data_IF_964514000018
#
_entry.id   IF_964514000018
#
_cell.length_a   1.000
_cell.length_b   1.000
_cell.length_c   1.000
_cell.angle_alpha   90.00
_cell.angle_beta   90.00
_cell.angle_gamma   90.00
#
_symmetry.space_group_name_H-M   'P 1'
#
loop_
_entity.id
_entity.type
_entity.pdbx_description
1 polymer ?
#
# COMPACT_ATOMS: atom_id res chain seq x y z
N UNK A 1 -66.06 -16.75 -20.60
CA UNK A 1 -65.24 -16.73 -21.86
C UNK A 1 -63.25 -16.37 -21.22
N UNK A 2 -62.20 -16.97 -21.48
CA UNK A 2 -61.22 -16.38 -20.43
C UNK A 2 -60.21 -15.45 -20.86
N UNK A 3 -59.34 -14.67 -20.30
CA UNK A 3 -58.34 -14.41 -20.76
C UNK A 3 -57.34 -13.33 -20.17
N UNK A 4 -55.88 -13.88 -20.16
CA UNK A 4 -55.23 -13.89 -19.14
C UNK A 4 -54.95 -12.67 -18.68
N UNK A 5 -54.56 -12.94 -17.00
CA UNK A 5 -54.06 -11.76 -16.52
C UNK A 5 -52.64 -12.08 -15.65
N UNK A 6 -51.47 -11.98 -16.06
CA UNK A 6 -49.59 -13.07 -15.49
C UNK A 6 -50.00 -12.60 -13.77
N UNK A 7 -49.26 -13.44 -12.92
CA UNK A 7 -49.46 -13.69 -11.25
C UNK A 7 -48.18 -12.28 -11.13
N UNK A 8 -47.70 -11.88 -10.41
CA UNK A 8 -46.19 -11.50 -10.06
C UNK A 8 -45.46 -12.02 -9.95
N UNK A 9 -43.83 -11.30 -10.62
CA UNK A 9 -42.71 -11.72 -10.79
C UNK A 9 -42.18 -11.89 -9.03
N UNK A 10 -41.95 -12.60 -8.28
CA UNK A 10 -41.29 -12.53 -7.09
C UNK A 10 -39.89 -11.67 -7.14
N UNK A 11 -39.62 -10.73 -6.34
CA UNK A 11 -38.53 -9.84 -6.10
C UNK A 11 -37.31 -10.77 -6.30
N UNK A 12 -36.49 -10.01 -7.08
CA UNK A 12 -34.97 -10.16 -6.65
C UNK A 12 -34.69 -9.45 -5.99
N UNK A 13 -34.70 -10.49 -4.96
CA UNK A 13 -34.13 -10.18 -3.44
C UNK A 13 -33.00 -10.40 -3.73
N UNK A 14 -31.95 -9.08 -3.17
CA UNK A 14 -30.80 -8.91 -3.32
C UNK A 14 -29.65 -10.51 -2.42
N UNK A 15 -28.87 -10.11 -3.36
CA UNK A 15 -27.71 -11.85 -2.78
C UNK A 15 -26.95 -10.53 -1.17
N UNK A 16 -27.56 -10.69 -0.21
CA UNK A 16 -27.41 -9.73 1.10
C UNK A 16 -26.95 -11.55 1.14
N UNK A 17 -25.45 -11.66 1.61
CA UNK A 17 -24.89 -12.91 2.54
C UNK A 17 -24.97 -12.55 3.69
N UNK A 18 -25.90 -13.27 4.15
CA UNK A 18 -26.05 -12.98 5.82
C UNK A 18 -24.66 -14.06 6.27
N UNK A 19 -23.74 -13.13 6.18
CA UNK A 19 -22.85 -13.49 7.50
C UNK A 19 -22.95 -12.49 8.29
N UNK A 20 -23.63 -13.10 9.55
CA UNK A 20 -23.56 -12.34 10.53
C UNK A 20 -22.04 -12.14 11.74
N UNK A 21 -21.65 -11.05 11.20
CA UNK A 21 -20.31 -10.60 11.57
C UNK A 21 -20.42 -9.98 13.05
N UNK A 22 -20.80 -10.48 14.23
CA UNK A 22 -20.90 -9.56 15.24
C UNK A 22 -20.55 -10.29 16.47
N UNK A 23 -19.22 -11.13 16.41
CA UNK A 23 -18.52 -11.53 17.29
C UNK A 23 -16.92 -12.21 16.96
N UNK A 24 -16.45 -11.75 16.54
CA UNK A 24 -14.99 -11.66 15.94
C UNK A 24 -14.59 -10.48 15.71
N UNK A 25 -14.26 -9.12 16.00
CA UNK A 25 -13.43 -8.37 15.70
C UNK A 25 -12.02 -8.99 15.24
N UNK A 26 -11.51 -9.17 13.99
CA UNK A 26 -10.45 -9.46 13.54
C UNK A 26 -10.07 -7.68 13.69
N UNK A 27 -8.79 -7.12 14.55
CA UNK A 27 -8.17 -6.20 14.60
C UNK A 27 -7.15 -5.94 13.04
N UNK A 28 -6.46 -7.06 13.22
CA UNK A 28 -5.37 -7.43 11.74
C UNK A 28 -5.46 -8.44 10.68
N UNK A 29 -6.22 -8.48 9.75
CA UNK A 29 -6.07 -9.29 8.54
C UNK A 29 -5.30 -9.04 7.25
N UNK A 30 -4.84 -9.68 6.48
CA UNK A 30 -4.53 -9.23 5.72
C UNK A 30 -5.16 -8.09 4.62
N UNK A 31 -6.60 -8.58 5.21
CA UNK A 31 -7.92 -7.35 4.37
C UNK A 31 -8.28 -6.00 4.79
N UNK A 32 -7.37 -5.84 6.73
CA UNK A 32 -7.58 -4.92 7.41
C UNK A 32 -6.20 -4.39 8.34
N UNK A 33 -5.43 -4.05 7.64
CA UNK A 33 -4.39 -4.05 8.47
C UNK A 33 -4.05 -3.00 9.05
N UNK A 34 -3.31 -2.55 10.24
CA UNK A 34 -3.18 -1.78 11.39
C UNK A 34 -2.39 -0.78 10.58
N UNK A 35 -3.26 0.50 9.70
CA UNK A 35 -2.21 1.17 8.98
C UNK A 35 -1.32 2.05 9.66
N UNK A 36 -1.48 2.33 10.91
CA UNK A 36 -0.90 3.60 11.42
C UNK A 36 0.68 2.60 11.63
N UNK A 37 0.15 1.18 12.52
CA UNK A 37 1.63 0.45 12.53
C UNK A 37 2.13 -0.03 11.56
N UNK A 38 1.92 0.04 10.49
CA UNK A 38 2.07 -0.60 8.90
C UNK A 38 3.29 0.54 8.63
N UNK A 39 2.78 1.88 8.89
CA UNK A 39 3.28 3.27 8.50
C UNK A 39 4.72 3.17 9.53
N UNK A 40 4.57 3.50 10.43
CA UNK A 40 5.55 2.74 11.63
C UNK A 40 7.08 2.40 11.29
N UNK A 41 6.11 0.90 10.83
CA UNK A 41 6.98 -0.31 10.84
C UNK A 41 7.80 0.76 8.92
N UNK A 42 7.48 0.90 8.39
CA UNK A 42 7.80 1.73 7.34
C UNK A 42 8.29 2.39 7.26
N UNK A 43 8.42 3.63 8.31
CA UNK A 43 9.21 4.61 8.80
C UNK A 43 10.62 3.99 9.38
N UNK A 44 10.20 3.41 10.23
CA UNK A 44 11.54 2.61 11.22
C UNK A 44 12.69 1.50 10.38
N UNK A 45 12.21 1.44 9.14
CA UNK A 45 12.94 0.70 7.87
C UNK A 45 13.49 1.53 7.16
N UNK A 46 13.10 2.56 6.41
CA UNK A 46 13.90 3.71 6.28
C UNK A 46 14.78 4.36 6.98
N UNK A 47 14.74 4.87 8.10
CA UNK A 47 15.35 5.14 9.01
C UNK A 47 16.43 4.53 9.25
N UNK A 48 16.22 3.23 9.92
CA UNK A 48 17.61 2.40 10.01
C UNK A 48 18.53 1.92 8.46
N UNK A 49 17.86 2.23 6.95
CA UNK A 49 18.62 2.05 5.86
C UNK A 49 19.09 3.65 5.51
N UNK A 50 18.68 4.74 6.01
CA UNK A 50 19.41 5.91 5.92
C UNK A 50 20.76 5.82 7.08
N UNK A 51 19.97 5.34 8.32
CA UNK A 51 21.11 5.41 8.86
C UNK A 51 22.77 4.54 8.31
N UNK A 52 22.60 3.48 7.84
CA UNK A 52 23.46 2.69 7.50
C UNK A 52 24.36 2.92 6.00
N UNK A 53 23.21 3.92 5.72
CA UNK A 53 23.71 4.19 4.43
C UNK A 53 24.61 5.33 4.30
N UNK A 54 24.35 6.17 5.42
CA UNK A 54 25.01 7.79 6.21
C UNK A 54 26.88 7.06 6.41
N UNK A 55 26.57 6.05 6.82
CA UNK A 55 27.97 5.14 7.35
C UNK A 55 29.04 4.72 5.78
N UNK A 56 27.79 4.44 5.42
CA UNK A 56 29.14 4.22 3.59
C UNK A 56 29.08 5.37 2.93
N UNK A 57 30.42 6.21 3.30
CA UNK A 57 30.82 7.28 2.92
C UNK A 57 31.66 7.21 1.76
N UNK A 58 31.50 6.44 0.05
CA UNK A 58 31.63 7.23 -1.23
C UNK A 58 30.75 6.29 -2.34
N UNK A 59 29.65 7.20 -2.50
CA UNK A 59 29.13 5.75 -4.27
C UNK A 59 29.82 7.52 -4.98
N UNK A 60 30.22 7.06 -6.27
CA UNK A 60 29.83 8.43 -7.63
C UNK A 60 28.48 8.30 -7.76
N UNK A 61 28.93 9.51 -7.51
CA UNK A 61 27.02 10.18 -8.11
C UNK A 61 26.72 10.95 -9.48
N UNK A 62 25.63 10.41 -9.65
CA UNK A 62 25.38 9.71 -11.10
C UNK A 62 24.46 11.73 -11.27
N UNK A 63 24.38 11.96 -12.31
CA UNK A 63 23.70 13.29 -12.44
C UNK A 63 22.32 12.86 -12.46
N UNK A 64 21.35 11.53 -13.04
CA UNK A 64 20.21 11.13 -12.82
C UNK A 64 19.53 11.25 -11.36
N UNK A 65 20.51 11.41 -10.49
CA UNK A 65 20.04 11.00 -9.35
C UNK A 65 19.48 12.70 -8.56
N UNK A 66 20.04 13.53 -8.86
CA UNK A 66 19.85 14.78 -8.50
C UNK A 66 18.59 15.44 -8.40
N UNK A 67 17.86 14.68 -8.89
CA UNK A 67 16.39 15.07 -9.43
C UNK A 67 15.78 14.41 -8.09
N UNK A 68 16.27 13.68 -6.96
CA UNK A 68 16.03 13.69 -5.91
C UNK A 68 16.64 14.25 -4.80
N UNK A 69 17.72 15.48 -5.21
CA UNK A 69 17.88 16.08 -3.96
C UNK A 69 16.78 17.49 -3.73
N UNK A 70 16.56 16.89 -2.00
CA UNK A 70 15.79 18.06 -1.60
C UNK A 70 16.28 19.25 -1.80
N UNK A 71 17.81 19.58 -1.83
CA UNK A 71 17.58 21.19 -1.81
C UNK A 71 17.77 21.85 -3.16
N UNK A 72 17.58 20.79 -4.38
CA UNK A 72 17.46 21.52 -5.78
C UNK A 72 15.74 22.14 -5.68
N UNK A 73 14.93 21.81 -4.49
CA UNK A 73 13.79 22.11 -4.65
C UNK A 73 13.20 23.43 -3.81
N UNK A 74 14.32 23.64 -3.35
CA UNK A 74 14.16 25.13 -2.05
C UNK A 74 14.29 26.42 -2.28
N UNK A 75 15.31 26.28 -3.43
CA UNK A 75 16.25 27.70 -4.13
C UNK A 75 15.09 28.20 -5.51
N UNK A 76 14.47 27.36 -5.98
CA UNK A 76 14.12 27.30 -6.93
C UNK A 76 12.53 27.90 -7.50
N UNK A 77 11.85 29.06 -6.44
CA UNK A 77 10.53 29.33 -6.34
C UNK A 77 10.15 30.94 -5.17
N UNK A 78 9.88 31.81 -5.54
CA UNK A 78 10.23 32.53 -4.54
C UNK A 78 8.26 32.82 -4.18
N UNK A 79 7.90 31.49 -3.93
CA UNK A 79 6.33 31.41 -3.18
C UNK A 79 6.91 31.09 -1.59
N UNK A 80 6.78 31.84 -0.91
CA UNK A 80 6.55 31.65 0.72
C UNK A 80 5.94 31.13 1.55
N UNK A 81 5.92 29.43 1.06
CA UNK A 81 5.25 28.44 1.77
C UNK A 81 5.91 28.08 3.12
N UNK A 82 5.28 28.08 3.86
CA UNK A 82 5.79 27.89 5.02
C UNK A 82 6.44 26.62 5.22
N UNK A 83 6.09 25.18 4.61
CA UNK A 83 6.34 24.64 4.43
C UNK A 83 8.17 24.17 3.97
N UNK A 84 8.51 24.98 3.13
CA UNK A 84 9.56 25.22 2.35
C UNK A 84 10.71 26.04 3.17
N UNK A 85 10.18 26.71 3.98
CA UNK A 85 11.20 27.67 4.73
C UNK A 85 11.48 26.22 6.49
N UNK A 86 10.42 25.83 6.52
CA UNK A 86 10.73 24.87 7.52
C UNK A 86 11.49 23.66 7.18
N UNK A 87 11.70 23.35 5.83
CA UNK A 87 12.26 21.75 5.40
C UNK A 87 13.96 23.05 5.29
N UNK A 88 14.00 24.05 4.31
CA UNK A 88 15.02 24.88 4.31
C UNK A 88 15.73 24.64 5.60
N UNK A 89 15.31 25.04 6.96
CA UNK A 89 16.00 25.25 8.06
C UNK A 89 16.70 23.78 8.18
N UNK A 90 15.64 22.79 8.20
CA UNK A 90 16.75 21.68 8.57
C UNK A 90 18.02 21.19 7.66
N UNK A 91 18.16 22.10 6.58
CA UNK A 91 18.72 21.81 5.54
C UNK A 91 20.31 21.01 6.73
N UNK A 92 21.30 20.40 6.53
CA UNK A 92 22.55 20.06 7.52
C UNK A 92 21.90 19.40 8.94
N UNK A 93 21.11 19.10 9.06
CA UNK A 93 20.46 18.08 10.74
C UNK A 93 20.73 16.60 9.97
N UNK A 94 21.20 16.09 11.60
CA UNK A 94 21.39 14.51 10.88
C UNK A 94 20.17 13.68 10.84
N UNK A 95 20.53 12.68 10.64
CA UNK A 95 19.35 11.40 10.14
C UNK A 95 18.25 11.85 10.34
N UNK A 96 16.75 11.48 9.81
CA UNK A 96 15.74 11.94 10.04
C UNK A 96 14.73 10.92 10.84
N UNK A 97 14.48 11.49 11.93
CA UNK A 97 13.59 10.45 12.74
C UNK A 97 12.62 10.06 12.78
N UNK A 98 12.19 8.78 13.14
CA UNK A 98 11.46 7.82 12.58
C UNK A 98 9.70 8.30 12.69
N UNK A 99 10.09 9.36 13.93
CA UNK A 99 8.57 10.21 13.62
C UNK A 99 8.52 11.32 12.86
N UNK A 100 9.63 11.68 12.25
CA UNK A 100 9.48 12.72 11.28
C UNK A 100 8.95 11.88 9.56
N UNK A 101 9.65 10.50 9.45
CA UNK A 101 8.97 9.94 8.54
C UNK A 101 7.70 9.52 8.48
N UNK A 102 7.48 8.85 9.64
CA UNK A 102 6.20 8.49 10.11
C UNK A 102 4.99 9.48 9.97
N UNK A 103 5.16 10.78 10.37
CA UNK A 103 4.05 11.94 10.43
C UNK A 103 4.02 12.25 8.80
N UNK A 104 5.32 12.43 8.23
CA UNK A 104 5.39 12.35 6.35
C UNK A 104 4.45 11.63 5.84
N UNK A 105 4.52 10.24 6.21
CA UNK A 105 3.81 9.02 5.50
C UNK A 105 2.37 9.59 5.77
N UNK A 106 2.07 9.43 6.97
CA UNK A 106 0.86 9.53 7.50
C UNK A 106 -0.57 10.91 7.04
N UNK A 107 1.04 11.78 6.64
CA UNK A 107 0.09 13.30 6.46
C UNK A 107 -0.63 12.73 4.92
N UNK A 108 0.35 12.05 3.91
CA UNK A 108 0.33 12.07 2.50
C UNK A 108 -1.27 11.16 2.80
N UNK A 109 -1.21 9.56 3.32
CA UNK A 109 -2.19 8.81 3.52
C UNK A 109 -3.18 9.67 3.93
N UNK A 110 -3.51 10.18 4.80
CA UNK A 110 -4.74 11.57 5.30
C UNK A 110 -5.00 11.67 4.23
N UNK A 111 -4.11 12.59 3.14
CA UNK A 111 -4.67 13.70 2.22
C UNK A 111 -4.68 13.02 0.81
N UNK A 112 -4.03 12.11 0.49
CA UNK A 112 -4.88 11.22 -0.49
C UNK A 112 -5.57 9.88 -0.73
N UNK A 113 -5.95 9.46 0.53
CA UNK A 113 -6.58 8.19 1.19
C UNK A 113 -6.25 7.06 0.43
N UNK A 114 -5.29 6.60 -0.41
CA UNK A 114 -5.15 5.51 -1.26
C UNK A 114 -4.77 4.19 0.00
N UNK A 115 -4.53 3.10 -0.79
CA UNK A 115 -4.89 1.72 -0.04
C UNK A 115 -3.69 1.59 1.00
N UNK A 116 -3.77 0.99 2.28
CA UNK A 116 -2.28 1.17 3.10
C UNK A 116 -1.98 -0.19 2.17
N UNK A 117 -2.18 -0.90 1.36
CA UNK A 117 -1.23 -2.00 1.01
C UNK A 117 0.13 -1.26 0.05
N UNK A 118 -0.61 0.62 -0.43
CA UNK A 118 0.64 1.23 -0.98
C UNK A 118 1.98 1.73 -0.17
N UNK A 119 1.65 1.62 1.05
CA UNK A 119 3.06 1.78 1.81
C UNK A 119 4.31 0.79 1.88
N UNK A 120 4.05 -0.79 1.55
CA UNK A 120 4.32 -1.83 1.93
C UNK A 120 4.60 -2.02 0.28
N UNK A 121 4.25 -0.82 -1.06
CA UNK A 121 5.09 -1.07 -2.09
C UNK A 121 5.85 0.03 -1.97
N UNK A 122 5.50 0.73 -1.72
CA UNK A 122 6.55 1.95 -2.16
C UNK A 122 7.82 1.72 -0.89
N UNK A 123 7.61 0.99 -0.12
CA UNK A 123 9.23 0.55 0.37
C UNK A 123 9.70 -0.25 -0.61
N UNK A 124 9.05 -1.20 -0.38
CA UNK A 124 9.49 -2.36 -2.24
C UNK A 124 10.10 -2.00 -3.24
N UNK A 125 9.57 -0.45 -4.06
CA UNK A 125 9.78 0.00 -4.98
C UNK A 125 11.62 0.49 -4.50
N UNK A 126 11.24 1.34 -3.25
CA UNK A 126 12.99 2.09 -2.89
C UNK A 126 13.87 0.81 -2.71
N UNK A 127 13.55 -0.04 -2.46
CA UNK A 127 14.33 -1.29 -1.92
C UNK A 127 14.97 -1.37 -3.12
N UNK A 128 14.02 -1.84 -4.36
CA UNK A 128 14.65 -2.05 -5.78
C UNK A 128 15.15 -1.28 -6.47
N UNK A 129 14.94 0.06 -6.32
CA UNK A 129 15.66 1.61 -6.75
C UNK A 129 17.06 1.42 -6.14
N UNK A 130 17.05 1.31 -4.99
CA UNK A 130 18.25 0.99 -4.56
C UNK A 130 19.28 -0.07 -5.21
N UNK A 131 18.77 -1.46 -4.71
CA UNK A 131 19.34 -1.99 -5.84
C UNK A 131 20.22 -2.30 -7.09
N UNK A 132 18.83 -1.64 -7.94
CA UNK A 132 19.27 -1.62 -9.56
C UNK A 132 20.33 -0.51 -9.50
N UNK A 133 19.85 1.34 -9.17
CA UNK A 133 20.73 2.09 -9.62
C UNK A 133 22.03 2.24 -8.83
N UNK A 134 21.99 1.79 -7.58
CA UNK A 134 23.20 1.64 -6.50
C UNK A 134 23.45 3.17 -5.38
N UNK A 135 21.99 3.92 -6.02
CA UNK A 135 21.87 4.85 -5.16
C UNK A 135 21.53 4.81 -3.77
N UNK A 136 22.23 5.82 -2.54
CA UNK A 136 22.32 5.13 -1.21
C UNK A 136 20.88 6.68 -0.87
N UNK A 137 20.27 5.89 0.14
CA UNK A 137 19.58 6.42 0.73
C UNK A 137 20.10 7.60 1.73
N UNK A 138 19.67 9.13 1.54
CA UNK A 138 20.48 10.27 2.56
C UNK A 138 19.52 10.96 2.87
N UNK A 139 19.88 11.38 4.24
CA UNK A 139 18.89 12.66 4.74
C UNK A 139 18.65 13.81 3.73
N UNK A 140 19.42 13.90 2.49
CA UNK A 140 18.60 15.19 1.32
C UNK A 140 17.96 14.57 0.33
N UNK A 141 18.03 12.98 0.38
CA UNK A 141 16.85 12.60 -0.88
C UNK A 141 15.48 11.59 -0.41
N UNK A 142 15.49 11.36 0.76
CA UNK A 142 14.49 10.34 1.64
C UNK A 142 12.62 10.93 1.19
N UNK A 143 12.85 12.39 1.05
CA UNK A 143 10.94 12.87 1.27
C UNK A 143 10.73 12.61 -0.38
N UNK A 144 11.47 13.33 -1.37
CA UNK A 144 11.82 12.97 -2.86
C UNK A 144 11.32 11.50 -3.02
N UNK A 145 11.80 10.76 -2.54
CA UNK A 145 12.14 9.09 -2.84
C UNK A 145 10.92 8.60 -2.62
N UNK A 146 10.56 8.66 -1.10
CA UNK A 146 8.86 8.14 -0.50
C UNK A 146 8.09 8.74 -1.29
N UNK A 147 7.82 9.95 -1.25
CA UNK A 147 6.70 10.60 -1.93
C UNK A 147 6.55 10.36 -3.93
N UNK A 148 7.97 10.28 -4.09
CA UNK A 148 7.54 9.65 -5.32
C UNK A 148 7.09 8.05 -5.40
N UNK A 149 8.23 7.40 -4.67
CA UNK A 149 7.17 5.75 -4.55
C UNK A 149 5.86 5.26 -4.28
N UNK A 150 5.17 6.22 -3.46
CA UNK A 150 3.87 6.48 -3.47
C UNK A 150 3.22 6.61 -4.00
N UNK A 151 3.36 7.66 -4.86
CA UNK A 151 2.91 7.71 -5.98
C UNK A 151 2.70 6.91 -6.93
N UNK A 152 3.66 6.00 -7.15
CA UNK A 152 3.94 5.00 -8.38
C UNK A 152 3.12 4.06 -7.86
N UNK A 153 3.15 3.94 -6.79
CA UNK A 153 2.86 2.80 -5.51
C UNK A 153 0.93 2.78 -6.16
N UNK A 154 0.42 4.18 -5.68
CA UNK A 154 -0.35 4.39 -5.92
C UNK A 154 -1.35 4.04 -7.10
N UNK A 155 -0.39 4.33 -8.43
CA UNK A 155 -1.06 4.19 -9.72
C UNK A 155 -1.19 2.70 -10.07
N UNK A 156 0.01 1.92 -9.62
CA UNK A 156 -0.09 0.59 -9.68
C UNK A 156 -0.78 -0.51 -9.17
N UNK A 157 -1.42 0.02 -8.17
CA UNK A 157 -2.07 -0.93 -6.82
C UNK A 157 -3.48 -0.21 -6.92
N UNK A 158 -3.95 0.54 -6.71
CA UNK A 158 -4.87 1.31 -6.60
C UNK A 158 -6.19 1.38 -7.87
N UNK A 159 -7.11 0.90 -8.09
CA UNK A 159 -8.13 1.06 -8.74
C UNK A 159 -8.24 2.71 -9.07
N UNK A 160 -8.55 3.49 -8.13
CA UNK A 160 -9.23 4.81 -8.37
C UNK A 160 -7.53 5.70 -8.07
N UNK A 161 -7.09 6.40 -9.34
CA UNK A 161 -5.52 7.15 -8.94
C UNK A 161 -5.85 8.69 -9.40
N UNK A 162 -5.08 8.92 -8.40
CA UNK A 162 -4.63 10.50 -8.19
C UNK A 162 -3.62 10.87 -9.70
N UNK A 163 -3.97 12.21 -10.29
CA UNK A 163 -3.72 12.92 -11.41
C UNK A 163 -2.02 13.35 -10.76
N UNK A 164 -0.73 13.64 -11.47
CA UNK A 164 0.30 14.45 -10.52
C UNK A 164 0.20 15.92 -9.95
N UNK A 165 -1.11 16.55 -10.75
CA UNK A 165 -1.28 17.91 -10.44
C UNK A 165 -2.36 16.88 -9.20
N UNK A 166 -3.25 16.77 -8.84
CA UNK A 166 -3.70 16.42 -7.41
C UNK A 166 -2.70 15.82 -6.42
N UNK A 167 -1.80 14.96 -6.55
CA UNK A 167 -0.76 14.99 -5.86
C UNK A 167 0.13 16.65 -5.37
N UNK A 168 0.39 17.09 -6.67
CA UNK A 168 1.10 18.48 -6.55
C UNK A 168 0.21 19.76 -5.53
N UNK A 169 -0.75 19.31 -5.38
CA UNK A 169 -1.71 20.06 -4.97
C UNK A 169 -2.20 19.25 -3.18
N UNK A 170 -1.86 18.28 -3.01
CA UNK A 170 -1.92 18.00 -1.60
C UNK A 170 -0.59 18.08 -0.78
N UNK A 171 0.23 18.34 -2.00
CA UNK A 171 1.90 18.19 -0.75
C UNK A 171 2.53 19.04 -1.57
N UNK A 172 1.79 21.05 -2.07
CA UNK A 172 2.29 22.30 -2.34
C UNK A 172 3.91 22.52 -1.97
N UNK A 173 4.87 21.55 -1.76
CA UNK A 173 6.50 21.87 -1.93
C UNK A 173 6.97 21.27 -2.83
N UNK A 174 5.91 20.57 -3.80
CA UNK A 174 6.19 20.35 -5.29
C UNK A 174 5.56 20.77 -6.38
N UNK A 175 6.25 21.20 -7.06
CA UNK A 175 5.55 21.73 -8.54
C UNK A 175 4.89 20.75 -9.62
N UNK A 176 4.09 20.62 -10.42
CA UNK A 176 3.49 19.75 -11.16
C UNK A 176 4.79 18.99 -12.05
N UNK A 177 5.97 20.18 -12.52
CA UNK A 177 6.74 19.87 -13.60
C UNK A 177 7.85 19.13 -13.21
N UNK A 178 7.63 19.68 -11.55
CA UNK A 178 8.92 18.73 -10.69
C UNK A 178 8.27 17.23 -10.48
N UNK A 179 6.58 17.13 -10.09
CA UNK A 179 6.41 15.99 -9.59
C UNK A 179 6.65 14.84 -11.01
N UNK A 180 6.44 15.64 -12.09
CA UNK A 180 6.14 14.60 -13.32
C UNK A 180 8.21 14.32 -13.47
N UNK A 181 8.70 15.16 -13.55
CA UNK A 181 9.79 14.92 -13.66
C UNK A 181 10.36 13.67 -12.54
N UNK A 182 10.11 13.73 -11.13
CA UNK A 182 11.02 12.98 -10.23
C UNK A 182 10.30 11.28 -10.90
N UNK A 183 9.19 11.45 -10.98
CA UNK A 183 8.03 9.97 -11.72
C UNK A 183 8.84 9.33 -12.70
N UNK A 184 9.14 10.41 -13.63
CA UNK A 184 9.63 9.40 -14.70
C UNK A 184 10.72 9.16 -14.53
N UNK A 185 11.85 9.82 -13.85
CA UNK A 185 13.31 9.82 -13.64
C UNK A 185 13.00 7.76 -12.44
N UNK A 186 12.28 8.22 -11.34
CA UNK A 186 11.89 6.68 -10.96
C UNK A 186 11.73 5.62 -11.58
N UNK A 187 10.85 5.56 -12.27
CA UNK A 187 10.65 4.76 -13.39
C UNK A 187 11.89 4.08 -14.24
N UNK A 188 12.59 4.90 -14.85
CA UNK A 188 13.91 5.03 -15.55
C UNK A 188 14.61 4.12 -14.42
N UNK A 189 14.61 4.66 -13.11
CA UNK A 189 15.56 3.81 -12.37
C UNK A 189 15.25 2.55 -11.85
N UNK A 190 13.96 2.23 -11.91
CA UNK A 190 13.13 0.79 -11.78
C UNK A 190 13.84 -0.07 -13.19
N UNK A 191 13.96 0.95 -14.43
CA UNK A 191 13.55 -0.06 -15.36
C UNK A 191 12.60 -0.55 -15.74
N UNK A 192 11.50 0.21 -15.67
CA UNK A 192 9.71 0.16 -15.51
C UNK A 192 9.03 -1.16 -14.46
N UNK A 193 10.47 -1.61 -13.48
CA UNK A 193 10.27 -2.60 -13.00
C UNK A 193 9.15 -2.92 -11.81
N UNK A 194 7.45 -2.13 -12.28
CA UNK A 194 7.00 -2.40 -11.02
C UNK A 194 5.55 -3.38 -10.97
N UNK A 195 5.79 -4.30 -11.60
CA UNK A 195 5.26 -5.63 -11.34
C UNK A 195 5.45 -6.29 -10.19
N UNK A 196 5.06 -6.96 -8.93
CA UNK A 196 5.12 -7.47 -8.15
C UNK A 196 4.55 -8.65 -7.62
N UNK A 197 5.72 -9.57 -7.59
CA UNK A 197 5.26 -11.09 -7.32
C UNK A 197 3.87 -11.14 -5.94
N UNK A 198 2.73 -11.78 -5.68
CA UNK A 198 2.15 -12.04 -4.59
C UNK A 198 2.82 -12.60 -3.49
N UNK A 199 3.87 -13.01 -3.76
CA UNK A 199 4.68 -14.11 -2.75
C UNK A 199 6.17 -13.07 -2.29
N UNK A 200 6.29 -11.98 -2.94
CA UNK A 200 7.39 -10.94 -3.12
C UNK A 200 6.57 -9.76 -1.93
N UNK A 201 5.58 -9.55 -2.29
CA UNK A 201 4.29 -8.79 -1.63
C UNK A 201 4.23 -8.90 0.16
N UNK A 202 3.85 -10.37 -0.10
CA UNK A 202 3.53 -11.30 1.16
C UNK A 202 4.82 -11.39 2.07
N UNK A 203 5.88 -11.41 1.25
CA UNK A 203 7.14 -11.99 1.97
C UNK A 203 7.48 -10.55 3.10
N UNK A 204 7.40 -8.93 2.29
CA UNK A 204 7.78 -7.51 2.84
C UNK A 204 6.57 -7.41 4.23
N UNK A 205 5.25 -8.01 3.60
CA UNK A 205 3.99 -7.69 4.35
C UNK A 205 4.23 -8.25 5.77
N UNK A 206 4.70 -9.35 5.74
CA UNK A 206 4.59 -10.41 7.29
C UNK A 206 6.28 -10.01 7.73
N UNK A 207 7.00 -9.20 6.93
CA UNK A 207 8.30 -8.76 7.88
C UNK A 207 8.10 -7.78 8.27
N UNK A 208 7.20 -6.99 8.02
CA UNK A 208 6.81 -5.45 8.64
C UNK A 208 5.93 -5.84 9.59
N UNK A 209 5.09 -6.96 10.01
CA UNK A 209 4.14 -7.32 10.65
C UNK A 209 4.90 -8.10 11.77
N UNK A 210 5.75 -8.78 11.41
CA UNK A 210 6.78 -9.41 12.53
C UNK A 210 7.36 -8.64 13.16
N UNK A 211 8.18 -7.09 12.43
CA UNK A 211 8.20 -6.08 13.79
C UNK A 211 7.37 -5.41 14.50
N UNK A 212 6.59 -5.26 14.28
CA UNK A 212 4.95 -4.75 14.71
C UNK A 212 4.73 -5.36 15.80
N UNK A 213 4.72 -6.95 16.11
CA UNK A 213 4.37 -7.34 17.04
C UNK A 213 5.15 -7.43 18.85
N UNK A 214 4.30 -6.14 19.27
CA UNK A 214 4.89 -6.26 20.57
C UNK A 214 4.71 -7.83 21.07
N UNK A 215 5.89 -8.63 22.16
CA UNK A 215 5.71 -9.58 22.65
C UNK A 215 4.43 -9.83 23.51
N UNK A 216 3.78 -8.52 24.28
CA UNK A 216 2.72 -8.85 24.86
C UNK A 216 1.29 -8.84 24.41
N UNK A 217 1.22 -8.41 22.85
CA UNK A 217 -0.01 -8.27 22.22
C UNK A 217 0.22 -9.49 20.91
N UNK A 218 0.54 -10.72 21.75
CA UNK A 218 0.44 -11.64 20.86
C UNK A 218 -1.58 -11.24 20.31
N UNK A 219 -1.89 -11.43 19.22
CA UNK A 219 -2.79 -11.87 18.29
C UNK A 219 -3.06 -13.22 18.72
N UNK A 220 -4.06 -13.63 19.58
CA UNK A 220 -4.32 -14.74 20.07
C UNK A 220 -4.03 -15.50 18.52
N UNK A 221 -2.81 -16.60 18.82
CA UNK A 221 -2.79 -17.23 17.71
C UNK A 221 -3.79 -18.30 17.73
N UNK A 222 -4.29 -18.51 16.27
CA UNK A 222 -5.97 -18.64 15.84
C UNK A 222 -6.28 -19.81 16.75
N UNK A 223 -7.21 -19.86 17.29
CA UNK A 223 -7.10 -21.16 18.28
C UNK A 223 -7.04 -22.03 17.11
N UNK A 224 -6.63 -23.44 17.87
CA UNK A 224 -7.26 -24.64 16.79
C UNK A 224 -8.33 -24.91 16.12
N UNK A 225 -8.57 -24.92 15.16
CA UNK A 225 -10.15 -25.13 14.72
C UNK A 225 -11.19 -26.30 15.53
N UNK A 226 -11.98 -25.93 16.33
CA UNK A 226 -12.33 -26.30 17.52
C UNK A 226 -13.02 -27.47 16.59
N UNK A 227 -12.86 -28.91 16.93
CA UNK A 227 -13.86 -29.91 16.50
C UNK A 227 -15.45 -29.95 16.25
N UNK A 228 -16.12 -28.85 16.62
CA UNK A 228 -17.23 -27.90 16.63
C UNK A 228 -17.59 -27.19 15.21
N UNK A 229 -16.23 -26.14 15.61
CA UNK A 229 -16.43 -25.34 13.98
C UNK A 229 -15.68 -26.10 12.77
N UNK A 230 -15.03 -26.95 12.77
CA UNK A 230 -14.61 -28.12 12.05
C UNK A 230 -15.57 -28.89 11.25
N UNK A 231 -16.69 -29.25 12.08
CA UNK A 231 -17.93 -30.33 11.72
C UNK A 231 -18.74 -29.61 10.99
N UNK A 232 -18.72 -28.14 11.71
CA UNK A 232 -19.59 -27.02 10.90
C UNK A 232 -19.08 -26.65 9.60
N UNK A 233 -17.95 -26.02 9.48
CA UNK A 233 -17.19 -26.17 7.85
C UNK A 233 -17.06 -27.13 6.96
N UNK A 234 -17.48 -28.52 7.24
CA UNK A 234 -17.42 -29.74 6.55
C UNK A 234 -18.78 -30.02 6.09
N UNK A 235 -19.79 -29.92 6.89
CA UNK A 235 -21.48 -29.69 6.61
C UNK A 235 -21.77 -28.53 5.66
N UNK A 236 -21.19 -27.59 5.75
CA UNK A 236 -21.36 -26.11 4.83
C UNK A 236 -20.72 -26.31 3.78
N UNK A 237 -19.62 -27.12 3.15
CA UNK A 237 -18.80 -27.52 2.47
C UNK A 237 -19.51 -28.50 1.66
N UNK A 238 -19.71 -29.95 2.02
CA UNK A 238 -20.87 -30.70 1.75
C UNK A 238 -21.73 -29.86 1.32
N UNK A 239 -22.75 -29.51 1.65
CA UNK A 239 -24.00 -28.67 1.27
C UNK A 239 -23.84 -27.95 -0.18
N UNK A 240 -22.70 -27.09 -0.36
CA UNK A 240 -22.49 -26.31 -0.90
C UNK A 240 -21.91 -27.34 -2.82
N UNK A 241 -20.73 -28.36 -1.88
CA UNK A 241 -20.33 -29.00 -3.02
C UNK A 241 -22.16 -30.16 -3.58
N UNK A 242 -22.68 -30.70 -2.79
CA UNK A 242 -24.23 -31.11 -3.46
C UNK A 242 -24.86 -30.02 -4.17
N UNK A 243 -25.00 -29.23 -3.83
CA UNK A 243 -26.15 -28.05 -4.43
C UNK A 243 -25.11 -27.88 -5.73
N UNK A 244 -23.87 -27.44 -6.04
CA UNK A 244 -22.95 -27.82 -7.11
C UNK A 244 -23.77 -28.57 -8.26
N UNK A 245 -23.18 -30.25 -7.67
CA UNK A 245 -23.54 -31.27 -8.32
C UNK A 245 -24.99 -31.23 -8.94
N UNK A 246 -26.12 -30.74 -8.02
CA UNK A 246 -27.34 -30.85 -8.45
C UNK A 246 -27.35 -29.85 -9.59
N UNK A 247 -27.00 -28.54 -9.30
CA UNK A 247 -27.09 -27.73 -10.27
C UNK A 247 -26.67 -28.04 -11.45
N UNK A 248 -25.47 -28.65 -12.26
CA UNK A 248 -24.73 -29.55 -12.75
C UNK A 248 -25.14 -30.70 -13.31
N UNK A 249 -25.66 -31.43 -12.65
CA UNK A 249 -27.00 -32.19 -13.18
C UNK A 249 -27.61 -31.91 -13.93
N UNK A 250 -28.37 -30.70 -13.56
CA UNK A 250 -30.19 -30.11 -13.88
C UNK A 250 -29.35 -29.64 -15.11
N UNK A 251 -28.08 -28.67 -15.36
CA UNK A 251 -27.68 -27.97 -16.69
C UNK A 251 -27.54 -29.44 -18.00
N UNK A 252 -26.60 -30.60 -17.02
CA UNK A 252 -26.29 -31.76 -17.73
C UNK A 252 -27.67 -32.37 -18.59
N UNK A 253 -28.96 -32.56 -17.67
CA UNK A 253 -29.92 -32.79 -18.31
C UNK A 253 -30.73 -32.10 -19.64
N UNK A 254 -30.45 -30.64 -19.20
CA UNK A 254 -31.37 -29.52 -20.22
C UNK A 254 -30.71 -29.75 -21.61
N UNK A 255 -28.89 -30.22 -21.48
CA UNK A 255 -27.97 -29.62 -22.74
C UNK A 255 -28.29 -30.93 -23.37
N UNK A 256 -28.50 -31.99 -22.71
CA UNK A 256 -28.26 -33.34 -23.77
C UNK A 256 -29.45 -34.28 -24.31
N UNK A 257 -30.40 -33.49 -23.81
CA UNK A 257 -31.55 -33.60 -24.46
C UNK A 257 -32.17 -32.71 -25.61
#
# INVERSE_FOLDING_TARGET
MAEDSVPPLPASGDRLSMTDNSNWMLTSTVSQPNVQKMITAVAAILQDQISVDMEKRAVEEKPEWRVFDEDAYCDSNSGETEMRASIAKHQGEPCPTVEEIRDFIGVLYEAAEYSPECNVLALLFINRLIAFSGMPLRASNWRPLVFTALIVAQKVWDDQVLTNASFAYLYPFFTVEEVNKMEAAFLSLLHFEVVVKPSTYAKYYFELRSMLQDPTSQEPALPPISACIKQQLEEKSARFQRAACSKFTDWKAETMS
#
